data_IF_204267922685
#
_entry.id   IF_204267922685
#
_cell.length_a   1.000
_cell.length_b   1.000
_cell.length_c   1.000
_cell.angle_alpha   90.00
_cell.angle_beta   90.00
_cell.angle_gamma   90.00
#
_symmetry.space_group_name_H-M   'P 1'
#
loop_
_entity.id
_entity.type
_entity.pdbx_description
1 polymer ?
#
# COMPACT_ATOMS: atom_id res chain seq x y z
N UNK A 1 -10.40 10.02 16.69
CA UNK A 1 -10.65 8.63 15.06
C UNK A 1 -9.61 8.77 14.30
N UNK A 2 -8.34 7.98 14.50
CA UNK A 2 -7.35 7.64 12.99
C UNK A 2 -8.00 7.25 11.78
N UNK A 3 -8.04 8.38 11.00
CA UNK A 3 -8.26 7.83 9.45
C UNK A 3 -6.79 7.46 8.58
N UNK A 4 -7.08 5.65 8.22
CA UNK A 4 -5.94 5.54 7.63
C UNK A 4 -6.43 5.83 6.21
N UNK A 5 -5.49 6.21 5.39
CA UNK A 5 -5.92 6.51 4.03
C UNK A 5 -5.21 5.12 3.04
N UNK A 6 -6.44 4.41 2.45
CA UNK A 6 -5.59 3.37 1.69
C UNK A 6 -5.55 3.52 0.28
N UNK A 7 -3.94 3.23 0.02
CA UNK A 7 -3.67 4.27 -1.49
C UNK A 7 -3.91 2.59 -2.80
N UNK A 8 -4.65 2.50 -3.51
CA UNK A 8 -4.57 0.85 -3.78
C UNK A 8 -3.80 1.64 -5.42
N UNK A 9 -2.83 1.00 -5.95
CA UNK A 9 -2.20 0.63 -7.08
C UNK A 9 -2.40 -0.53 -8.14
N UNK A 10 -3.30 -0.59 -8.85
CA UNK A 10 -3.78 -1.47 -9.76
C UNK A 10 -4.09 -1.19 -11.68
N UNK A 11 -3.50 -1.71 -12.03
CA UNK A 11 -4.00 -2.42 -13.98
C UNK A 11 -4.76 -3.33 -14.11
N UNK A 12 -4.93 -4.30 -13.24
CA UNK A 12 -6.19 -5.22 -13.48
C UNK A 12 -7.49 -5.86 -12.43
N UNK A 13 -7.10 -4.44 -11.23
CA UNK A 13 -8.08 -4.75 -9.93
C UNK A 13 -7.84 -5.45 -9.33
N UNK A 14 -6.65 -6.31 -8.95
CA UNK A 14 -6.24 -7.30 -8.29
C UNK A 14 -6.20 -6.51 -6.86
N UNK A 15 -5.17 -5.37 -6.63
CA UNK A 15 -4.41 -4.66 -5.61
C UNK A 15 -5.79 -3.85 -5.01
N UNK A 16 -6.70 -3.14 -5.94
CA UNK A 16 -7.97 -2.86 -5.63
C UNK A 16 -9.00 -3.57 -4.06
N UNK A 17 -9.36 -4.97 -4.87
CA UNK A 17 -10.16 -5.68 -4.23
C UNK A 17 -9.48 -5.88 -3.03
N UNK A 18 -7.81 -6.51 -3.26
CA UNK A 18 -7.08 -6.67 -1.66
C UNK A 18 -7.23 -4.96 -0.36
N UNK A 19 -7.08 -4.21 -1.15
CA UNK A 19 -6.89 -3.13 -0.68
C UNK A 19 -8.96 -2.32 0.24
N UNK A 20 -9.98 -2.91 -0.66
CA UNK A 20 -10.99 -2.69 -0.11
C UNK A 20 -11.26 -3.87 0.83
N UNK A 21 -11.13 -4.84 0.67
CA UNK A 21 -11.11 -6.07 1.44
C UNK A 21 -10.54 -5.91 3.09
N UNK A 22 -8.78 -4.80 3.10
CA UNK A 22 -8.33 -4.95 3.97
C UNK A 22 -9.20 -3.49 4.65
N UNK A 23 -9.66 -2.91 4.13
CA UNK A 23 -10.50 -1.34 4.59
C UNK A 23 -12.00 -2.00 5.30
N UNK A 24 -12.29 -3.20 4.85
CA UNK A 24 -13.61 -3.17 5.45
C UNK A 24 -13.15 -3.54 7.17
N UNK A 25 -11.79 -4.73 6.91
CA UNK A 25 -11.46 -5.43 8.20
C UNK A 25 -10.99 -3.86 9.09
N UNK A 26 -9.97 -3.16 8.78
CA UNK A 26 -9.88 -1.86 9.10
C UNK A 26 -11.13 -1.15 9.99
N UNK A 27 -12.68 -0.91 9.50
CA UNK A 27 -13.86 -0.82 9.72
C UNK A 27 -14.36 -1.52 11.01
N UNK A 28 -14.01 -2.40 10.75
CA UNK A 28 -14.73 -3.52 11.57
C UNK A 28 -13.50 -3.56 12.94
N UNK A 29 -12.86 -3.01 12.77
CA UNK A 29 -11.70 -2.88 13.85
C UNK A 29 -12.11 -1.58 14.53
N UNK A 30 -12.93 -0.58 14.10
CA UNK A 30 -13.15 0.62 14.49
C UNK A 30 -12.53 1.88 14.39
N UNK A 31 -11.62 1.54 12.85
CA UNK A 31 -11.00 2.54 12.34
C UNK A 31 -11.90 3.31 11.51
N UNK A 32 -11.59 4.66 10.66
CA UNK A 32 -11.90 5.04 9.25
C UNK A 32 -11.05 5.00 8.50
N UNK A 33 -11.34 4.24 7.27
CA UNK A 33 -10.73 4.26 5.83
C UNK A 33 -10.80 4.84 4.74
N UNK A 34 -10.34 5.30 4.22
CA UNK A 34 -10.66 6.28 3.12
C UNK A 34 -9.99 5.51 1.48
N UNK A 35 -10.47 4.25 1.13
CA UNK A 35 -9.92 4.13 -0.22
C UNK A 35 -9.33 4.89 -1.22
N UNK A 36 -8.27 5.40 -1.86
CA UNK A 36 -7.97 6.08 -3.01
C UNK A 36 -7.37 4.96 -4.27
N UNK A 37 -7.59 5.17 -5.13
CA UNK A 37 -7.38 4.41 -6.03
C UNK A 37 -6.12 5.04 -7.56
N UNK A 38 -5.15 4.84 -7.24
CA UNK A 38 -4.16 5.60 -8.21
C UNK A 38 -4.18 7.02 -7.32
N UNK A 39 -4.35 7.87 -6.20
CA UNK A 39 -4.37 9.17 -5.99
C UNK A 39 -3.29 9.73 -6.46
N UNK A 40 -3.29 11.39 -7.05
CA UNK A 40 -2.00 12.03 -6.53
C UNK A 40 -1.44 12.83 -5.51
N UNK A 41 -0.65 13.13 -5.80
CA UNK A 41 0.65 13.33 -3.78
C UNK A 41 -0.80 14.30 -3.51
N UNK A 42 -1.67 15.26 -3.90
CA UNK A 42 -1.95 16.34 -3.71
C UNK A 42 -3.42 16.03 -2.53
N UNK A 43 -3.92 14.52 -3.56
CA UNK A 43 -5.25 13.87 -3.01
C UNK A 43 -4.83 13.12 -1.58
N UNK A 44 -3.78 12.82 -0.89
CA UNK A 44 -2.90 12.15 -0.10
C UNK A 44 -2.89 13.16 0.86
N UNK A 45 -3.54 13.00 2.22
CA UNK A 45 -3.15 14.20 3.11
C UNK A 45 -1.37 13.67 3.79
N UNK A 46 -0.63 14.35 3.62
CA UNK A 46 1.01 14.05 4.46
C UNK A 46 1.00 14.26 5.90
N UNK A 47 -0.18 13.45 6.39
CA UNK A 47 -0.31 13.23 7.80
C UNK A 47 -1.29 12.34 8.49
N UNK A 48 -1.06 11.00 9.58
CA UNK A 48 -1.71 10.25 9.78
C UNK A 48 -1.11 8.59 9.66
N UNK A 49 -2.12 8.05 8.92
CA UNK A 49 -2.09 6.55 8.65
C UNK A 49 -2.00 6.12 7.31
N UNK A 50 -1.45 5.69 6.75
CA UNK A 50 -1.31 5.54 4.80
C UNK A 50 -1.17 3.91 5.23
N UNK A 51 -2.48 3.05 3.60
CA UNK A 51 -1.29 2.03 3.78
C UNK A 51 -1.43 1.76 2.36
N UNK A 52 -0.44 1.19 1.50
CA UNK A 52 -0.25 1.61 0.23
C UNK A 52 -0.30 -0.22 0.37
N UNK A 53 -1.11 -0.15 -1.33
CA UNK A 53 -1.53 -1.60 -1.65
C UNK A 53 -1.00 -1.24 -3.14
N UNK A 54 -0.41 -2.06 -3.82
CA UNK A 54 0.21 -2.04 -5.13
C UNK A 54 0.73 -3.44 -5.69
N UNK A 55 0.01 -3.68 -7.07
CA UNK A 55 0.27 -4.65 -7.71
C UNK A 55 1.55 -4.57 -8.25
N UNK A 56 2.66 -5.36 -9.01
CA UNK A 56 3.59 -5.40 -9.52
C UNK A 56 3.36 -5.25 -10.82
N UNK A 57 3.66 -4.67 -11.96
CA UNK A 57 3.33 -5.21 -13.57
C UNK A 57 4.92 -5.63 -14.43
N UNK A 58 4.46 -6.63 -14.92
CA UNK A 58 6.10 -6.69 -15.87
C UNK A 58 7.13 -7.23 -14.82
N UNK A 59 7.81 -5.92 -15.75
CA UNK A 59 9.76 -6.12 -14.64
C UNK A 59 9.55 -5.61 -13.81
N UNK A 60 8.41 -5.47 -12.61
CA UNK A 60 8.86 -5.13 -11.42
C UNK A 60 8.49 -3.17 -11.21
N UNK A 61 7.49 -2.33 -11.98
CA UNK A 61 7.12 -1.17 -12.51
C UNK A 61 6.15 -1.45 -11.32
N UNK A 62 5.77 0.25 -10.60
CA UNK A 62 4.47 0.51 -10.66
C UNK A 62 3.16 0.27 -11.75
N UNK A 63 2.34 0.06 -11.61
CA UNK A 63 0.88 0.45 -12.61
C UNK A 63 0.66 1.44 -13.03
N UNK A 64 0.17 1.91 -14.07
CA UNK A 64 0.39 3.50 -14.36
C UNK A 64 -0.20 4.22 -13.72
N UNK A 65 -1.43 3.77 -12.82
CA UNK A 65 -1.85 4.65 -11.91
C UNK A 65 -1.54 4.82 -11.18
N UNK A 66 -0.70 4.53 -10.41
CA UNK A 66 0.18 4.45 -9.12
C UNK A 66 1.71 5.55 -9.75
N UNK A 67 2.31 5.45 -10.72
CA UNK A 67 3.40 5.73 -11.40
C UNK A 67 3.46 7.18 -10.87
N UNK A 68 2.36 8.59 -11.75
CA UNK A 68 2.64 9.55 -11.30
C UNK A 68 2.60 9.72 -9.68
N UNK A 69 2.14 9.44 -8.61
CA UNK A 69 2.35 9.38 -7.07
C UNK A 69 3.58 9.48 -6.99
N UNK A 70 4.21 8.61 -7.63
CA UNK A 70 6.01 7.98 -7.33
C UNK A 70 6.52 9.18 -7.69
N UNK A 71 6.18 9.81 -8.71
CA UNK A 71 7.09 10.72 -9.09
C UNK A 71 6.92 12.20 -8.22
N UNK A 72 5.30 12.54 -8.30
CA UNK A 72 5.29 13.86 -7.56
C UNK A 72 5.97 13.52 -5.96
N UNK A 73 5.88 12.45 -5.30
CA UNK A 73 6.68 12.01 -4.01
C UNK A 73 8.68 12.35 -4.09
N UNK A 74 9.07 11.94 -5.17
CA UNK A 74 10.57 12.61 -5.80
C UNK A 74 10.35 13.82 -6.17
N UNK A 75 9.56 14.85 -6.49
CA UNK A 75 9.37 15.86 -7.39
C UNK A 75 9.36 17.00 -5.90
N UNK A 76 8.46 16.43 -5.57
CA UNK A 76 8.06 17.40 -4.14
C UNK A 76 8.60 16.92 -2.56
N UNK A 77 9.17 15.80 -2.82
CA UNK A 77 9.64 15.65 -1.25
C UNK A 77 9.25 15.88 -0.29
N UNK A 78 7.97 16.14 -0.04
CA UNK A 78 7.12 16.38 1.51
C UNK A 78 7.72 15.82 2.84
N UNK A 79 7.44 16.82 3.64
CA UNK A 79 7.61 16.35 5.10
C UNK A 79 7.04 15.51 5.23
N UNK A 80 7.29 13.93 5.23
CA UNK A 80 6.22 12.96 5.61
C UNK A 80 6.44 11.89 7.41
N UNK A 81 7.28 13.08 8.06
CA UNK A 81 7.79 12.62 9.69
C UNK A 81 6.26 12.53 10.73
N UNK A 82 5.48 12.51 10.14
CA UNK A 82 4.00 12.54 10.81
C UNK A 82 3.15 11.64 10.46
N UNK A 83 3.53 11.06 9.26
CA UNK A 83 3.26 9.79 8.30
C UNK A 83 3.58 8.47 8.79
N UNK A 84 2.77 7.36 8.94
CA UNK A 84 2.92 6.23 9.45
C UNK A 84 2.25 5.78 8.14
N UNK A 85 3.16 4.37 7.61
CA UNK A 85 2.59 3.97 6.84
C UNK A 85 2.35 2.26 6.86
N UNK A 86 2.05 1.34 6.29
CA UNK A 86 1.89 -0.04 6.00
C UNK A 86 2.02 0.15 3.95
N UNK A 87 2.89 -1.25 3.96
CA UNK A 87 3.12 -1.67 2.35
C UNK A 87 2.88 -3.20 2.54
N UNK A 88 1.82 -3.26 1.23
CA UNK A 88 1.80 -4.34 0.74
C UNK A 88 1.55 -4.41 -0.76
N UNK A 89 2.74 -5.70 -0.89
CA UNK A 89 2.35 -5.80 -2.72
C UNK A 89 1.48 -6.77 -2.77
N UNK A 90 1.37 -6.47 -4.25
CA UNK A 90 0.94 -7.93 -5.10
C UNK A 90 1.66 -8.03 -6.33
N UNK A 91 2.27 -9.44 -6.10
CA UNK A 91 3.35 -9.64 -7.24
C UNK A 91 3.15 -11.19 -7.58
N UNK A 92 3.85 -11.54 -8.75
CA UNK A 92 3.80 -13.01 -9.47
C UNK A 92 5.01 -13.58 -9.38
N UNK A 93 5.57 -14.57 -8.29
CA UNK A 93 6.77 -14.94 -8.83
C UNK A 93 7.63 -15.66 -9.78
N UNK A 94 6.54 -15.79 -10.68
CA UNK A 94 7.10 -16.04 -11.89
C UNK A 94 7.51 -15.19 -12.54
N UNK A 95 7.95 -14.21 -11.86
CA UNK A 95 8.72 -12.54 -12.54
C UNK A 95 9.81 -12.46 -12.09
N UNK A 96 10.54 -11.74 -12.19
CA UNK A 96 12.17 -12.07 -11.38
C UNK A 96 12.34 -11.08 -11.07
N UNK A 97 11.10 -9.78 -11.18
CA UNK A 97 11.30 -8.36 -9.68
C UNK A 97 9.86 -8.70 -9.05
N UNK A 98 9.98 -9.61 -8.56
CA UNK A 98 8.88 -10.15 -7.19
C UNK A 98 8.79 -8.68 -6.73
N UNK A 99 7.81 -8.08 -6.63
CA UNK A 99 7.20 -6.84 -5.59
C UNK A 99 8.24 -5.65 -5.58
N UNK A 100 9.14 -5.55 -6.82
CA UNK A 100 9.86 -4.58 -6.97
C UNK A 100 9.33 -2.87 -6.48
N UNK A 101 8.02 -2.92 -7.11
CA UNK A 101 6.66 -1.62 -6.89
C UNK A 101 7.22 -1.32 -5.65
N UNK A 102 6.42 -2.10 -4.50
CA UNK A 102 6.73 -1.63 -3.34
C UNK A 102 7.22 -1.43 -2.21
N UNK A 103 8.57 -2.35 -3.02
CA UNK A 103 9.54 -2.19 -2.23
C UNK A 103 10.44 -0.49 -2.82
N UNK A 104 10.04 0.06 -3.23
CA UNK A 104 10.24 1.18 -4.00
C UNK A 104 9.62 2.35 -3.52
N UNK A 105 8.28 1.92 -3.78
CA UNK A 105 7.58 3.18 -2.35
C UNK A 105 7.93 3.17 -0.97
N UNK A 106 7.87 2.16 -0.55
CA UNK A 106 8.59 1.75 0.89
C UNK A 106 9.96 2.42 1.20
N UNK A 107 10.75 2.51 0.24
CA UNK A 107 12.10 3.01 0.57
C UNK A 107 12.21 4.70 0.30
N UNK A 108 11.16 4.92 -0.38
CA UNK A 108 11.28 6.33 -0.74
C UNK A 108 9.78 6.93 0.21
N UNK A 109 9.01 6.49 0.48
CA UNK A 109 7.97 7.21 1.73
C UNK A 109 9.39 7.15 3.30
N UNK A 110 9.84 6.14 3.70
CA UNK A 110 11.03 6.23 4.57
C UNK A 110 12.30 7.14 4.49
N UNK A 111 12.18 7.10 3.02
CA UNK A 111 13.66 8.23 2.97
C UNK A 111 12.83 9.45 3.31
N UNK A 112 11.68 10.20 3.23
CA UNK A 112 11.05 10.97 3.06
C UNK A 112 10.58 11.20 4.92
N UNK A 113 10.57 10.35 5.75
CA UNK A 113 10.52 10.77 7.23
C UNK A 113 9.68 10.19 7.46
N UNK A 114 8.75 9.23 6.72
CA UNK A 114 7.86 8.25 7.36
C UNK A 114 8.16 7.20 7.61
N UNK A 115 7.47 6.75 8.65
CA UNK A 115 7.50 5.30 9.38
C UNK A 115 6.33 4.17 9.08
N UNK A 116 7.45 3.23 8.57
CA UNK A 116 6.76 1.82 8.24
C UNK A 116 6.73 1.44 9.51
N UNK A 117 5.04 0.97 9.63
CA UNK A 117 4.50 0.44 10.32
C UNK A 117 4.43 -1.11 10.33
N UNK A 118 4.85 -1.99 11.26
CA UNK A 118 4.97 -3.31 10.91
C UNK A 118 6.03 -3.96 9.83
N UNK A 119 5.84 -4.91 9.05
CA UNK A 119 6.62 -5.27 7.94
C UNK A 119 5.89 -5.42 6.70
N UNK A 120 6.11 -5.32 5.95
CA UNK A 120 5.52 -4.89 4.09
C UNK A 120 4.84 -6.57 3.89
N UNK A 121 3.84 -6.53 3.10
CA UNK A 121 3.72 -7.63 2.66
C UNK A 121 3.84 -8.26 1.57
N UNK A 122 4.25 -8.83 1.11
CA UNK A 122 4.87 -9.28 -0.38
C UNK A 122 3.45 -10.88 -0.61
N UNK A 123 2.23 -10.55 -1.36
CA UNK A 123 1.76 -11.53 -1.41
C UNK A 123 1.47 -11.94 -2.99
N UNK A 124 2.01 -13.19 -3.28
CA UNK A 124 1.94 -13.95 -4.46
C UNK A 124 0.72 -14.38 -4.83
N UNK A 125 0.51 -13.73 -6.35
CA UNK A 125 -0.99 -13.81 -6.57
C UNK A 125 -1.03 -15.12 -8.05
N UNK A 126 -0.22 -15.49 -7.47
CA UNK A 126 0.61 -17.26 -8.65
C UNK A 126 0.46 -18.47 -7.42
N UNK A 127 0.64 -18.00 -6.68
CA UNK A 127 0.70 -19.29 -5.28
C UNK A 127 -0.63 -18.89 -4.63
N UNK A 128 -1.26 -18.53 -4.26
CA UNK A 128 -2.48 -17.99 -3.82
C UNK A 128 -3.75 -17.68 -4.89
N UNK A 129 -4.68 -18.61 -4.61
CA UNK A 129 -5.76 -18.54 -5.79
C UNK A 129 -6.48 -17.12 -5.19
N UNK A 130 -6.67 -17.20 -4.24
CA UNK A 130 -7.15 -15.96 -3.35
C UNK A 130 -6.01 -15.16 -2.61
N UNK A 131 -6.28 -13.61 -2.95
CA UNK A 131 -4.78 -13.18 -2.49
C UNK A 131 -5.99 -12.56 -1.40
N UNK A 132 -6.81 -12.19 -1.18
CA UNK A 132 -7.17 -11.48 0.35
C UNK A 132 -7.26 -11.90 1.22
N UNK A 133 -6.87 -13.59 1.97
CA UNK A 133 -6.81 -13.92 2.67
C UNK A 133 -5.06 -13.90 3.49
N UNK A 134 -4.43 -14.31 2.77
CA UNK A 134 -2.87 -13.17 3.51
C UNK A 134 -3.17 -11.78 3.93
N UNK A 135 -3.96 -11.43 2.95
CA UNK A 135 -3.72 -9.83 3.08
C UNK A 135 -4.55 -9.56 4.44
N UNK A 136 -5.86 -10.58 4.88
CA UNK A 136 -6.24 -10.46 5.99
C UNK A 136 -5.69 -10.74 7.23
N UNK A 137 -5.13 -11.93 6.81
CA UNK A 137 -3.80 -12.00 8.27
C UNK A 137 -3.51 -10.83 8.94
N UNK A 138 -2.18 -10.25 7.54
CA UNK A 138 -1.51 -9.48 7.47
C UNK A 138 -1.96 -8.41 8.29
N UNK A 139 -3.16 -7.86 7.71
CA UNK A 139 -3.71 -6.38 8.07
C UNK A 139 -4.90 -6.59 10.10
N UNK A 140 -4.90 -7.77 10.20
CA UNK A 140 -5.17 -8.31 11.53
C UNK A 140 -4.03 -7.85 12.46
N UNK A 141 -3.00 -8.50 11.99
CA UNK A 141 -1.69 -8.22 12.91
C UNK A 141 -1.38 -6.49 12.81
N UNK A 142 -1.34 -5.70 11.51
CA UNK A 142 -1.03 -4.62 11.70
C UNK A 142 -2.02 -3.70 12.37
N UNK A 143 -3.14 -3.73 12.51
CA UNK A 143 -4.01 -3.64 13.31
C UNK A 143 -3.79 -3.47 14.68
N UNK A 144 -3.33 -4.42 15.35
CA UNK A 144 -2.76 -5.20 16.65
C UNK A 144 -1.30 -3.84 16.29
N UNK A 145 -0.90 -3.34 15.49
CA UNK A 145 -0.04 -2.85 15.97
C UNK A 145 -0.13 -0.45 16.27
N UNK A 146 -1.24 -0.73 15.29
CA UNK A 146 -1.70 0.63 15.17
C UNK A 146 -2.37 0.65 16.87
N UNK A 147 -2.77 -0.15 17.76
CA UNK A 147 -3.67 0.01 18.89
C UNK A 147 -2.23 0.24 20.25
#
# INVERSE_FOLDING_TARGET
MSTITLISGSTLGSAEYVAEHVAEKLEEAGFSTQTLHGPELYEVPAEGIWLVVCSTHGAGELPDNLQPFLEQLEEQQPDLSKVQFGALGLGSSEYDTFCGAIRSLDQKLTALGAKRIGDRMEIDVTQHEIPEDPAEIWVINWINLLK
#
